data_IF_377841588509
#
_entry.id   IF_377841588509
#
_cell.length_a   1.000
_cell.length_b   1.000
_cell.length_c   1.000
_cell.angle_alpha   90.00
_cell.angle_beta   90.00
_cell.angle_gamma   90.00
#
_symmetry.space_group_name_H-M   'P 1'
#
loop_
_entity.id
_entity.type
_entity.pdbx_description
1 polymer ?
#
# COMPACT_ATOMS: atom_id res chain seq x y z
N UNK A 1 -18.38 2.59 -23.50
CA UNK A 1 -16.77 2.01 -23.88
C UNK A 1 -16.79 1.13 -23.02
N UNK A 2 -16.94 0.32 -23.85
CA UNK A 2 -16.20 -1.08 -23.34
C UNK A 2 -14.51 -1.42 -22.67
N UNK A 3 -14.46 -1.91 -21.81
CA UNK A 3 -12.99 -2.50 -21.14
C UNK A 3 -11.86 -2.85 -22.35
N UNK A 4 -12.32 -3.04 -23.30
CA UNK A 4 -11.87 -4.04 -24.19
C UNK A 4 -10.31 -2.95 -25.58
N UNK A 5 -10.22 -1.38 -24.55
CA UNK A 5 -9.58 -0.77 -25.03
C UNK A 5 -7.98 -0.10 -24.52
N UNK A 6 -8.31 -1.01 -22.99
CA UNK A 6 -7.07 -0.35 -21.95
C UNK A 6 -5.43 -1.33 -22.38
N UNK A 7 -5.31 -2.02 -23.62
CA UNK A 7 -4.32 -2.71 -23.32
C UNK A 7 -3.23 -3.04 -24.74
N UNK A 8 -3.38 -2.36 -25.42
CA UNK A 8 -2.49 -2.73 -27.25
C UNK A 8 -1.56 -1.69 -27.41
N UNK A 9 -1.25 -0.98 -26.65
CA UNK A 9 0.41 -0.52 -26.48
C UNK A 9 0.92 -0.96 -24.97
N UNK A 10 2.14 -1.32 -24.73
CA UNK A 10 2.74 -1.41 -22.98
C UNK A 10 3.06 -0.50 -22.45
N UNK A 11 1.58 0.52 -22.59
CA UNK A 11 1.95 1.96 -21.66
C UNK A 11 1.05 1.85 -20.29
N UNK A 12 1.72 1.93 -19.69
CA UNK A 12 0.89 1.88 -18.31
C UNK A 12 0.09 3.44 -18.42
N UNK A 13 -1.40 2.97 -17.74
CA UNK A 13 -2.41 4.29 -17.73
C UNK A 13 -1.76 5.31 -16.59
N UNK A 14 -2.21 6.44 -16.79
CA UNK A 14 -1.67 7.81 -15.70
C UNK A 14 -1.88 6.95 -13.91
N UNK A 15 -2.43 6.43 -13.84
CA UNK A 15 -2.87 5.80 -12.13
C UNK A 15 -2.15 4.52 -12.06
N UNK A 16 -1.78 3.60 -13.34
CA UNK A 16 -0.90 2.43 -13.33
C UNK A 16 0.56 2.87 -12.93
N UNK A 17 0.91 4.29 -13.62
CA UNK A 17 2.21 4.68 -13.66
C UNK A 17 2.70 5.19 -11.84
N UNK A 18 1.53 6.12 -11.41
CA UNK A 18 1.39 6.41 -9.63
C UNK A 18 1.65 5.03 -8.84
N UNK A 19 0.64 4.23 -9.33
CA UNK A 19 1.06 3.42 -8.73
C UNK A 19 2.36 2.66 -8.93
N UNK A 20 3.00 2.09 -9.61
CA UNK A 20 4.18 1.54 -9.77
C UNK A 20 5.97 2.51 -8.99
N UNK A 21 4.82 4.12 -9.24
CA UNK A 21 6.03 4.92 -8.38
C UNK A 21 5.82 4.54 -6.97
N UNK A 22 4.58 4.77 -6.39
CA UNK A 22 4.51 4.28 -5.10
C UNK A 22 5.23 3.37 -4.27
N UNK A 23 4.80 1.94 -5.20
CA UNK A 23 5.14 0.81 -4.49
C UNK A 23 7.01 0.85 -4.60
N UNK A 24 7.35 1.53 -6.00
CA UNK A 24 9.17 2.03 -5.94
C UNK A 24 9.90 2.40 -4.81
N UNK A 25 8.79 3.50 -4.60
CA UNK A 25 8.98 4.45 -3.31
C UNK A 25 9.43 3.88 -1.86
N UNK A 26 8.12 3.02 -1.70
CA UNK A 26 7.43 2.35 -0.47
C UNK A 26 8.80 1.28 -0.14
N UNK A 27 9.26 0.35 -1.58
CA UNK A 27 10.18 -0.60 -1.33
C UNK A 27 11.80 0.52 -1.26
N UNK A 28 11.88 1.48 -1.28
CA UNK A 28 12.93 2.07 -0.93
C UNK A 28 12.68 2.84 0.09
N UNK A 29 11.78 3.22 0.72
CA UNK A 29 11.71 3.64 1.93
C UNK A 29 11.96 2.42 3.50
N UNK A 30 11.15 0.97 2.58
CA UNK A 30 11.59 -0.14 3.39
C UNK A 30 13.27 -0.12 3.50
N UNK A 31 13.43 -0.18 2.53
CA UNK A 31 15.01 -0.39 2.44
C UNK A 31 15.77 0.54 3.78
N UNK A 32 15.61 1.66 3.39
CA UNK A 32 16.20 2.36 4.23
C UNK A 32 16.15 2.55 5.62
N UNK A 33 14.12 2.10 5.85
CA UNK A 33 14.45 1.89 7.16
C UNK A 33 15.33 0.52 7.74
N UNK A 34 15.31 -0.61 6.87
CA UNK A 34 16.07 -1.73 7.52
C UNK A 34 17.32 -1.33 7.62
N UNK A 35 18.20 -0.32 6.67
CA UNK A 35 19.46 -0.15 7.48
C UNK A 35 19.79 0.91 8.30
N UNK A 36 18.70 1.63 8.33
CA UNK A 36 18.60 2.53 9.65
C UNK A 36 18.52 1.63 11.24
N UNK A 37 18.00 0.94 10.73
CA UNK A 37 17.77 -0.07 12.41
C UNK A 37 18.40 -1.01 12.63
N UNK A 38 18.66 -1.65 11.80
CA UNK A 38 19.74 -2.21 11.55
C UNK A 38 19.07 -3.59 12.84
N UNK A 39 20.18 -4.41 13.62
CA UNK A 39 19.65 -5.17 14.57
C UNK A 39 18.57 -4.71 15.51
N UNK A 40 17.96 -3.40 15.85
CA UNK A 40 16.89 -2.70 16.44
C UNK A 40 15.46 -3.54 16.05
N UNK A 41 15.91 -3.29 14.38
CA UNK A 41 14.45 -3.77 13.61
C UNK A 41 14.22 -5.59 14.32
N UNK A 42 15.12 -6.64 14.83
CA UNK A 42 14.81 -7.29 15.21
C UNK A 42 13.98 -8.01 16.31
N UNK A 43 13.77 -6.52 17.44
CA UNK A 43 13.04 -6.72 18.98
C UNK A 43 11.83 -6.85 18.31
N UNK A 44 11.25 -7.55 19.34
CA UNK A 44 9.76 -7.93 19.49
C UNK A 44 9.49 -6.39 20.22
N UNK A 45 7.98 -5.90 19.42
CA UNK A 45 7.59 -4.66 19.31
C UNK A 45 5.81 -5.18 20.54
N UNK A 46 4.87 -5.90 20.02
CA UNK A 46 3.44 -5.77 19.73
C UNK A 46 2.89 -6.76 19.28
N UNK A 47 2.19 -7.77 19.65
CA UNK A 47 1.51 -8.68 18.71
C UNK A 47 0.51 -8.14 17.85
N UNK A 48 0.37 -8.94 16.60
CA UNK A 48 -0.28 -8.39 15.69
C UNK A 48 -1.64 -9.46 15.75
N UNK A 49 -2.84 -8.69 15.11
CA UNK A 49 -3.87 -9.02 15.04
C UNK A 49 -4.44 -10.13 15.02
N UNK A 50 -2.97 -11.39 14.56
CA UNK A 50 -3.47 -12.93 14.72
C UNK A 50 -2.84 -13.49 16.03
N UNK A 51 -2.36 -12.33 17.12
CA UNK A 51 -1.68 -13.17 18.60
C UNK A 51 0.03 -14.05 18.24
N UNK A 52 0.14 -13.21 17.03
CA UNK A 52 1.96 -13.58 16.92
C UNK A 52 2.53 -11.86 17.16
N UNK A 53 3.54 -12.34 17.44
CA UNK A 53 5.09 -11.62 18.20
C UNK A 53 5.39 -11.01 16.68
N UNK A 54 5.54 -9.76 16.54
CA UNK A 54 5.97 -9.00 15.60
C UNK A 54 7.10 -8.01 15.74
N UNK A 55 7.91 -8.29 14.98
CA UNK A 55 9.51 -7.52 14.82
C UNK A 55 9.35 -6.14 14.68
N UNK A 56 9.85 -5.10 15.07
CA UNK A 56 9.77 -3.93 14.79
C UNK A 56 9.85 -3.40 13.43
N UNK A 57 11.16 -4.32 12.60
CA UNK A 57 10.79 -4.22 11.39
C UNK A 57 9.34 -4.38 10.17
N UNK A 58 8.82 -5.29 11.41
CA UNK A 58 7.50 -5.88 10.13
C UNK A 58 6.70 -4.89 10.00
N UNK A 59 6.49 -4.26 11.17
CA UNK A 59 5.43 -3.13 11.30
C UNK A 59 5.68 -1.99 10.37
N UNK A 60 7.60 -1.31 10.84
CA UNK A 60 7.30 0.04 9.96
C UNK A 60 7.58 -0.81 8.10
N UNK A 61 8.42 -1.70 8.03
CA UNK A 61 8.06 -2.24 6.48
C UNK A 61 6.90 -1.87 6.18
N UNK A 62 6.04 -2.34 6.39
CA UNK A 62 4.64 -2.20 5.85
C UNK A 62 4.30 -0.49 6.25
N UNK A 63 3.96 -0.31 7.80
CA UNK A 63 3.89 1.28 7.13
C UNK A 63 4.69 2.32 6.20
N UNK A 64 6.12 1.52 5.93
CA UNK A 64 6.67 2.22 4.81
C UNK A 64 5.94 1.75 3.39
N UNK A 65 5.46 0.77 3.35
CA UNK A 65 4.54 0.73 1.67
C UNK A 65 3.03 1.55 1.88
N UNK A 66 2.57 1.35 2.90
CA UNK A 66 0.94 1.80 3.17
C UNK A 66 1.29 2.96 3.21
N UNK A 67 2.12 4.25 3.40
CA UNK A 67 1.98 5.62 3.36
C UNK A 67 2.65 5.67 2.33
N UNK A 68 3.28 5.41 1.22
CA UNK A 68 3.55 5.20 0.11
C UNK A 68 2.62 5.63 -0.74
N UNK A 69 1.43 4.14 -0.73
CA UNK A 69 0.66 4.18 -1.46
C UNK A 69 -0.48 4.75 -0.97
N UNK A 70 -0.59 5.61 -0.24
CA UNK A 70 -1.91 6.72 0.29
C UNK A 70 -1.80 7.88 -0.51
N UNK A 71 -0.28 8.02 -0.83
CA UNK A 71 0.29 9.25 -1.50
C UNK A 71 -0.67 9.38 -2.98
N UNK A 72 -0.70 7.95 -3.59
CA UNK A 72 -1.13 7.99 -4.59
C UNK A 72 -2.84 8.51 -4.80
N UNK A 73 -3.69 8.81 -3.34
CA UNK A 73 -4.99 8.92 -3.53
C UNK A 73 -5.83 7.68 -4.59
N UNK A 74 -5.75 6.58 -4.38
CA UNK A 74 -6.51 5.49 -4.57
C UNK A 74 -7.28 4.95 -3.50
N UNK A 75 -7.88 4.42 -3.81
CA UNK A 75 -8.79 2.97 -2.76
C UNK A 75 -7.81 2.12 -3.19
N UNK A 76 -7.36 1.52 -1.88
CA UNK A 76 -7.05 -0.02 -2.21
C UNK A 76 -7.81 -0.84 -0.77
N UNK A 77 -7.96 -2.15 -1.32
CA UNK A 77 -8.48 -3.13 -0.58
C UNK A 77 -7.43 -4.09 0.52
N UNK A 78 -6.66 -3.48 1.42
CA UNK A 78 -5.39 -4.22 2.00
C UNK A 78 -5.86 -5.17 2.98
N UNK A 79 -4.98 -6.69 2.63
CA UNK A 79 -4.83 -7.91 3.91
C UNK A 79 -3.71 -7.14 3.81
N UNK A 80 -3.12 -7.09 5.76
CA UNK A 80 -1.69 -7.33 5.96
C UNK A 80 -2.18 -8.11 7.28
N UNK A 81 -0.51 -8.50 7.52
CA UNK A 81 -0.33 -9.41 8.70
C UNK A 81 -0.36 -8.57 9.77
N UNK A 82 0.63 -7.55 9.67
CA UNK A 82 1.00 -6.63 11.22
C UNK A 82 -0.40 -5.46 11.40
N UNK A 83 -1.23 -5.52 10.13
CA UNK A 83 -2.44 -4.10 10.30
C UNK A 83 -4.02 -4.53 9.92
N UNK A 84 -3.86 -5.88 10.08
CA UNK A 84 -5.16 -6.66 9.39
C UNK A 84 -5.72 -6.33 7.99
N UNK A 85 -7.41 -6.32 7.85
CA UNK A 85 -7.98 -5.59 6.66
C UNK A 85 -8.67 -4.29 7.28
N UNK A 86 -8.29 -3.85 5.47
CA UNK A 86 -9.04 -2.45 6.22
C UNK A 86 -8.99 -1.89 4.40
N UNK A 87 -10.17 -0.30 4.14
CA UNK A 87 -9.64 0.21 2.68
C UNK A 87 -8.53 1.68 3.51
N UNK A 88 -7.36 1.32 2.13
CA UNK A 88 -6.51 2.55 2.20
C UNK A 88 -6.86 3.57 0.90
N UNK A 89 -6.92 4.70 1.84
CA UNK A 89 -7.59 5.62 1.02
C UNK A 89 -9.11 6.17 0.94
N UNK A 90 -9.53 7.62 0.02
CA UNK A 90 -10.51 7.91 0.02
C UNK A 90 -11.40 7.62 -1.27
N UNK A 91 -12.31 6.64 -0.73
CA UNK A 91 -13.62 6.27 -1.89
C UNK A 91 -13.64 7.73 -2.67
N UNK A 92 -13.32 8.49 -3.69
CA UNK A 92 -14.08 9.56 -3.97
C UNK A 92 -15.42 9.25 -4.56
N UNK A 93 -16.78 9.32 -3.82
CA UNK A 93 -17.83 9.64 -3.94
C UNK A 93 -17.91 9.64 -5.27
N UNK A 94 -18.27 7.92 -5.90
CA UNK A 94 -19.09 8.22 -7.23
C UNK A 94 -20.35 8.71 -6.98
N UNK A 95 -20.43 9.85 -7.37
CA UNK A 95 -22.21 10.38 -7.92
C UNK A 95 -22.86 9.25 -8.13
N UNK A 96 -23.71 8.76 -7.45
CA UNK A 96 -24.45 8.09 -7.72
C UNK A 96 -25.14 8.69 -9.11
N UNK A 97 -25.04 7.73 -10.60
CA UNK A 97 -25.47 8.43 -11.06
C UNK A 97 -27.70 8.02 -11.93
N UNK A 98 -27.99 9.49 -11.15
CA UNK A 98 -29.31 9.42 -11.05
C UNK A 98 -29.45 8.84 -12.23
N UNK A 99 -30.47 7.34 -12.42
CA UNK A 99 -31.00 6.95 -13.20
C UNK A 99 -31.84 7.67 -13.21
N UNK A 100 -32.20 7.81 -14.32
CA UNK A 100 -33.92 8.72 -15.05
C UNK A 100 -34.37 9.34 -14.02
#
# INVERSE_FOLDING_TARGET
MTSKELGRNGALTPQGRLLVNAVINGLIATYRLHERLGDAGKSNTQLNPFGEMALAMDIQAEDAVLNALKDTQLAFQVSSEEHGSFILGKIQNIQPFLMV
#
